data_IF_170725760841
#
_entry.id   IF_170725760841
#
_cell.length_a   1.000
_cell.length_b   1.000
_cell.length_c   1.000
_cell.angle_alpha   90.00
_cell.angle_beta   90.00
_cell.angle_gamma   90.00
#
_symmetry.space_group_name_H-M   'P 1'
#
loop_
_entity.id
_entity.type
_entity.pdbx_description
1 polymer ?
#
# COMPACT_ATOMS: atom_id res chain seq x y z
N UNK A 1 -7.30 -0.25 -63.31
CA UNK A 1 -6.28 -1.12 -63.92
C UNK A 1 -6.75 -2.42 -65.04
N UNK A 2 -7.24 -3.10 -64.04
CA UNK A 2 -7.65 -4.84 -65.06
C UNK A 2 -9.07 -4.62 -65.79
N UNK A 3 -10.15 -4.02 -64.57
CA UNK A 3 -11.32 -4.12 -64.99
C UNK A 3 -11.77 -2.93 -65.91
N UNK A 4 -10.89 -1.55 -65.51
CA UNK A 4 -11.55 -0.42 -66.48
C UNK A 4 -10.35 0.34 -67.85
N UNK A 5 -9.25 -0.98 -67.61
CA UNK A 5 -7.88 -0.32 -68.75
C UNK A 5 -7.73 0.60 -68.38
N UNK A 6 -8.03 1.48 -67.74
CA UNK A 6 -7.26 2.67 -67.49
C UNK A 6 -5.72 3.33 -66.99
N UNK A 7 -5.33 4.63 -66.83
CA UNK A 7 -3.73 4.89 -66.08
C UNK A 7 -3.86 4.53 -64.67
N UNK A 8 -3.04 4.29 -64.26
CA UNK A 8 -2.43 3.40 -62.67
C UNK A 8 -3.08 5.67 -62.28
N UNK A 9 -2.65 6.03 -62.34
CA UNK A 9 -3.07 7.04 -61.75
C UNK A 9 -4.43 7.68 -61.70
N UNK A 10 -5.20 7.79 -62.96
CA UNK A 10 -6.44 7.83 -62.89
C UNK A 10 -7.35 6.98 -62.05
N UNK A 11 -6.68 5.78 -61.96
CA UNK A 11 -7.16 4.60 -60.87
C UNK A 11 -7.29 4.99 -59.42
N UNK A 12 -5.78 4.97 -59.03
CA UNK A 12 -5.34 5.61 -57.77
C UNK A 12 -6.24 7.11 -57.34
N UNK A 13 -6.29 7.80 -58.10
CA UNK A 13 -7.25 8.96 -58.07
C UNK A 13 -8.50 8.91 -57.92
N UNK A 14 -9.44 7.96 -58.44
CA UNK A 14 -10.58 7.49 -58.00
C UNK A 14 -10.74 6.76 -56.79
N UNK A 15 -9.76 5.92 -56.65
CA UNK A 15 -9.84 4.97 -55.45
C UNK A 15 -9.71 5.77 -53.97
N UNK A 16 -8.90 6.66 -54.35
CA UNK A 16 -8.50 7.73 -53.48
C UNK A 16 -9.95 8.63 -52.92
N UNK A 17 -10.65 9.18 -53.82
CA UNK A 17 -11.62 10.25 -53.66
C UNK A 17 -12.71 9.02 -53.27
N UNK A 18 -13.08 8.55 -53.28
CA UNK A 18 -14.12 7.31 -52.62
C UNK A 18 -13.93 6.47 -51.51
N UNK A 19 -12.70 6.18 -51.02
CA UNK A 19 -11.93 5.62 -50.27
C UNK A 19 -12.33 6.78 -48.91
N UNK A 20 -11.43 7.94 -49.06
CA UNK A 20 -11.68 9.43 -48.30
C UNK A 20 -12.82 9.44 -48.43
N UNK A 21 -14.20 9.36 -49.12
CA UNK A 21 -15.63 9.83 -48.88
C UNK A 21 -15.19 11.09 -49.42
N UNK A 22 -14.56 11.60 -50.37
CA UNK A 22 -15.00 12.79 -50.92
C UNK A 22 -15.61 12.94 -52.27
N UNK A 23 -15.35 12.48 -52.47
CA UNK A 23 -17.02 11.87 -54.11
C UNK A 23 -16.93 13.10 -54.94
N UNK A 24 -15.91 14.01 -55.22
CA UNK A 24 -16.79 14.89 -55.95
C UNK A 24 -17.31 14.79 -57.38
N UNK A 25 -16.82 13.18 -58.30
CA UNK A 25 -17.14 12.74 -59.64
C UNK A 25 -16.54 11.92 -59.77
N UNK A 26 -17.16 10.99 -60.93
CA UNK A 26 -16.49 10.04 -61.73
C UNK A 26 -15.10 10.41 -62.33
N UNK A 27 -13.62 9.85 -61.85
CA UNK A 27 -12.72 10.38 -62.76
C UNK A 27 -12.80 10.17 -64.63
N UNK A 28 -13.98 8.91 -64.49
CA UNK A 28 -14.15 8.00 -66.00
C UNK A 28 -15.30 7.26 -65.96
N UNK A 29 -15.93 7.19 -67.03
CA UNK A 29 -17.13 6.45 -66.99
C UNK A 29 -16.96 4.56 -66.29
N UNK A 30 -18.18 4.21 -65.45
CA UNK A 30 -17.59 2.88 -64.85
C UNK A 30 -18.36 1.51 -65.81
N UNK A 31 -17.59 0.96 -65.98
CA UNK A 31 -18.64 -0.33 -66.75
C UNK A 31 -19.44 -0.91 -65.72
N UNK A 32 -20.45 -1.58 -65.54
CA UNK A 32 -21.14 -2.47 -64.47
C UNK A 32 -20.37 -3.15 -63.85
N UNK A 33 -19.60 -3.70 -63.96
CA UNK A 33 -18.57 -4.31 -63.64
C UNK A 33 -17.34 -3.34 -61.92
N UNK A 34 -16.97 -2.40 -63.19
CA UNK A 34 -16.63 -1.64 -62.61
C UNK A 34 -17.41 -0.60 -61.39
N UNK A 35 -18.53 -0.30 -61.78
CA UNK A 35 -19.53 0.15 -60.77
C UNK A 35 -19.83 -0.92 -59.53
N UNK A 36 -19.83 -2.40 -59.83
CA UNK A 36 -19.86 -3.21 -58.55
C UNK A 36 -18.59 -3.28 -57.69
N UNK A 37 -17.66 -3.16 -58.45
CA UNK A 37 -16.10 -3.35 -57.86
C UNK A 37 -16.19 -2.00 -56.82
N UNK A 38 -16.43 -0.74 -57.75
CA UNK A 38 -16.48 0.12 -56.80
C UNK A 38 -17.63 0.41 -55.73
N UNK A 39 -18.54 -0.20 -55.45
CA UNK A 39 -19.21 -0.03 -53.93
C UNK A 39 -18.84 -0.58 -53.59
N UNK A 40 -18.14 -2.27 -53.61
CA UNK A 40 -17.40 -2.89 -52.63
C UNK A 40 -16.11 -1.74 -52.33
N UNK A 41 -15.66 -2.05 -52.93
CA UNK A 41 -14.17 -0.82 -52.21
C UNK A 41 -14.63 0.20 -51.63
N UNK A 42 -15.69 1.02 -51.61
CA UNK A 42 -16.43 2.10 -50.48
C UNK A 42 -17.00 1.75 -49.34
N UNK A 43 -17.57 0.43 -49.65
CA UNK A 43 -18.00 -0.37 -47.88
C UNK A 43 -16.81 -0.68 -47.61
N UNK A 44 -15.36 -1.36 -47.98
CA UNK A 44 -14.20 -1.81 -47.34
C UNK A 44 -13.86 -0.88 -46.95
N UNK A 45 -13.39 0.50 -47.87
CA UNK A 45 -12.30 1.37 -47.30
C UNK A 45 -12.80 2.30 -46.26
N UNK A 46 -14.16 1.97 -45.94
CA UNK A 46 -14.84 2.90 -44.87
C UNK A 46 -14.51 1.74 -43.68
N UNK A 47 -15.03 0.75 -43.40
CA UNK A 47 -14.95 -0.12 -42.68
C UNK A 47 -13.50 -0.26 -42.17
N UNK A 48 -12.16 -0.17 -42.95
CA UNK A 48 -10.80 -0.06 -42.74
C UNK A 48 -10.77 1.21 -41.64
N UNK A 49 -10.78 2.40 -42.20
CA UNK A 49 -10.75 3.21 -41.51
C UNK A 49 -11.80 3.56 -40.86
N UNK A 50 -12.46 3.31 -40.33
CA UNK A 50 -13.39 3.30 -38.75
C UNK A 50 -12.65 2.22 -37.87
N UNK A 51 -12.28 1.40 -38.86
CA UNK A 51 -11.17 0.33 -37.65
C UNK A 51 -9.71 1.39 -37.08
N UNK A 52 -9.27 1.88 -38.04
CA UNK A 52 -8.14 2.44 -38.05
C UNK A 52 -8.10 3.88 -36.83
N UNK A 53 -9.58 4.60 -37.10
CA UNK A 53 -10.08 5.55 -36.59
C UNK A 53 -10.48 5.41 -35.21
N UNK A 54 -10.93 4.36 -35.07
CA UNK A 54 -11.63 3.22 -33.40
C UNK A 54 -10.30 2.98 -32.75
N UNK A 55 -8.95 2.43 -33.21
CA UNK A 55 -7.75 2.16 -32.88
C UNK A 55 -6.84 3.26 -32.28
N UNK A 56 -6.80 4.26 -33.00
CA UNK A 56 -6.03 5.75 -33.42
C UNK A 56 -7.13 6.51 -32.08
N UNK A 57 -8.17 6.20 -31.79
CA UNK A 57 -9.35 7.18 -30.71
C UNK A 57 -8.99 6.51 -29.62
N UNK A 58 -8.95 4.76 -29.54
CA UNK A 58 -8.54 3.87 -28.18
C UNK A 58 -7.12 4.47 -27.82
N UNK A 59 -6.08 4.73 -28.34
CA UNK A 59 -4.54 5.28 -28.25
C UNK A 59 -5.03 6.19 -27.43
N UNK A 60 -5.78 7.53 -28.51
CA UNK A 60 -5.48 8.91 -27.81
C UNK A 60 -6.40 8.43 -26.59
N UNK A 61 -7.56 8.06 -26.19
CA UNK A 61 -8.54 7.97 -24.76
C UNK A 61 -7.77 6.94 -24.18
N UNK A 62 -7.28 6.02 -24.54
CA UNK A 62 -5.95 5.40 -23.16
C UNK A 62 -4.58 6.18 -23.22
N UNK A 63 -5.25 7.41 -22.18
CA UNK A 63 -4.48 7.20 -20.60
C UNK A 63 -2.81 7.80 -20.67
N UNK A 64 -1.91 7.42 -21.58
CA UNK A 64 -0.54 7.45 -21.58
C UNK A 64 -0.74 9.63 -21.53
N UNK A 65 -1.23 10.13 -21.91
CA UNK A 65 -1.06 11.56 -21.65
C UNK A 65 -1.02 12.20 -20.00
N UNK A 66 -2.55 11.62 -19.43
CA UNK A 66 -3.10 11.55 -18.53
C UNK A 66 -1.61 10.90 -17.60
N UNK A 67 -1.60 10.09 -17.93
CA UNK A 67 -0.52 9.45 -17.50
C UNK A 67 0.76 9.67 -17.03
N UNK A 68 1.23 10.65 -17.82
CA UNK A 68 2.37 11.90 -17.95
C UNK A 68 2.27 12.86 -17.31
N UNK A 69 1.24 12.86 -16.54
CA UNK A 69 0.86 14.36 -15.97
C UNK A 69 0.81 13.55 -14.58
N UNK A 70 -0.15 12.27 -14.66
CA UNK A 70 -0.51 12.06 -13.08
C UNK A 70 1.46 11.17 -12.51
N UNK A 71 2.03 10.62 -13.44
CA UNK A 71 3.75 10.69 -12.64
C UNK A 71 4.28 11.53 -12.41
N UNK A 72 4.35 13.03 -13.13
CA UNK A 72 5.12 13.64 -12.53
C UNK A 72 4.55 14.59 -11.41
N UNK A 73 3.52 14.20 -10.86
CA UNK A 73 2.61 14.85 -9.55
C UNK A 73 2.92 13.90 -8.61
N UNK A 74 2.81 12.86 -8.84
CA UNK A 74 2.69 11.74 -7.50
C UNK A 74 4.30 11.35 -7.17
N UNK A 75 5.41 11.35 -8.25
CA UNK A 75 6.93 11.42 -7.97
C UNK A 75 7.30 13.33 -7.88
N UNK A 76 6.73 13.71 -7.78
CA UNK A 76 6.62 15.36 -7.22
C UNK A 76 6.50 15.26 -5.61
N UNK A 77 5.55 14.43 -5.37
CA UNK A 77 5.46 13.99 -3.75
C UNK A 77 5.66 13.14 -2.85
N UNK A 78 6.75 11.93 -4.00
CA UNK A 78 7.17 10.95 -3.37
C UNK A 78 8.54 12.08 -3.18
N UNK A 79 9.23 12.60 -3.57
CA UNK A 79 10.66 13.51 -3.56
C UNK A 79 10.41 14.21 -2.42
N UNK A 80 9.75 14.41 -1.71
CA UNK A 80 9.34 15.56 -0.87
C UNK A 80 9.53 14.44 0.58
N UNK A 81 9.28 12.80 0.15
CA UNK A 81 9.15 12.13 1.94
C UNK A 81 10.26 11.67 1.78
N UNK A 82 10.59 12.04 3.64
CA UNK A 82 11.68 11.61 4.11
C UNK A 82 10.87 10.83 5.27
N UNK A 83 11.67 9.56 5.84
CA UNK A 83 11.20 9.18 7.19
C UNK A 83 9.57 8.23 7.16
N UNK A 84 9.29 8.09 5.88
CA UNK A 84 8.13 7.76 5.33
C UNK A 84 7.79 5.90 5.21
N UNK A 85 6.82 5.68 5.11
CA UNK A 85 6.26 3.77 4.87
C UNK A 85 6.61 3.91 3.52
N UNK A 86 7.20 2.81 3.03
CA UNK A 86 6.70 1.94 2.19
C UNK A 86 6.00 1.28 1.96
N UNK A 87 4.80 0.79 1.08
CA UNK A 87 3.89 -0.51 1.18
C UNK A 87 3.70 -0.85 -0.33
N UNK A 88 4.49 -2.08 -0.49
CA UNK A 88 4.71 -3.10 -1.98
C UNK A 88 3.24 -3.41 -1.92
N UNK A 89 2.69 -4.00 -2.66
CA UNK A 89 1.21 -4.41 -3.10
C UNK A 89 0.45 -3.55 -2.27
N UNK A 90 -1.11 -2.93 -2.91
CA UNK A 90 -1.98 -2.91 -2.64
C UNK A 90 -3.49 -3.62 -2.49
N UNK A 91 -3.03 -5.05 -2.79
CA UNK A 91 -4.18 -5.99 -2.65
C UNK A 91 -5.06 -5.50 -1.20
N UNK A 92 -5.64 -6.78 -0.89
CA UNK A 92 -6.53 -6.72 0.09
C UNK A 92 -5.24 -6.48 1.55
N UNK A 93 -4.20 -6.89 1.83
CA UNK A 93 -3.55 -6.79 2.66
C UNK A 93 -2.93 -5.13 2.98
N UNK A 94 -2.84 -4.90 1.53
CA UNK A 94 -2.07 -3.26 1.37
C UNK A 94 -3.28 -2.22 1.99
N UNK A 95 -4.49 -2.55 1.62
CA UNK A 95 -4.99 -1.71 2.04
C UNK A 95 -6.07 -1.90 3.08
N UNK A 96 -6.00 -2.54 4.04
CA UNK A 96 -6.11 -2.34 5.13
C UNK A 96 -4.71 -1.93 5.63
N UNK A 97 -3.72 -2.02 5.19
CA UNK A 97 -2.46 -1.46 6.35
C UNK A 97 -2.40 0.17 5.89
N UNK A 98 -3.03 0.64 4.62
CA UNK A 98 -2.74 2.11 4.17
C UNK A 98 -4.35 2.58 4.76
N UNK A 99 -5.34 2.27 4.99
CA UNK A 99 -6.27 2.51 5.89
C UNK A 99 -5.75 2.95 7.51
N UNK A 100 -5.25 2.16 8.10
CA UNK A 100 -4.73 2.74 9.06
C UNK A 100 -3.70 3.92 9.21
N UNK A 101 -3.01 3.79 8.22
CA UNK A 101 -1.92 5.11 7.78
C UNK A 101 -3.14 6.24 7.49
N UNK A 102 -3.55 5.99 6.90
CA UNK A 102 -4.85 7.19 6.51
C UNK A 102 -5.15 7.75 7.89
N UNK A 103 -5.79 6.32 8.79
CA UNK A 103 -6.41 7.11 9.69
C UNK A 103 -5.52 7.62 10.82
N UNK A 104 -4.40 7.34 11.10
CA UNK A 104 -3.57 8.23 11.86
C UNK A 104 -2.64 9.26 11.27
N UNK A 105 -2.61 9.66 9.92
CA UNK A 105 -2.16 10.78 9.40
C UNK A 105 -0.47 10.39 9.37
N UNK A 106 0.12 8.78 8.85
CA UNK A 106 1.44 8.94 8.39
C UNK A 106 1.60 8.82 7.30
N UNK A 107 2.84 9.33 7.16
CA UNK A 107 3.63 9.28 5.69
C UNK A 107 3.84 8.19 5.01
N UNK A 108 3.02 7.50 3.86
CA UNK A 108 3.40 6.69 2.82
C UNK A 108 3.26 6.93 1.74
N UNK A 109 4.13 5.61 0.79
CA UNK A 109 4.26 5.93 -0.57
C UNK A 109 3.58 4.30 -0.41
N UNK A 110 2.91 3.91 -2.00
CA UNK A 110 2.47 2.63 -2.01
C UNK A 110 3.37 2.51 -3.28
N UNK A 111 3.44 1.09 -4.18
CA UNK A 111 3.79 0.87 -4.84
C UNK A 111 3.11 -0.56 -5.40
N UNK A 112 2.66 -0.69 -6.49
CA UNK A 112 1.75 -1.93 -7.10
C UNK A 112 1.91 -1.75 -8.81
N UNK A 113 1.67 -2.95 -9.15
CA UNK A 113 1.14 -3.21 -10.63
C UNK A 113 0.18 -3.22 -11.59
N UNK A 114 -0.81 -3.12 -10.69
CA UNK A 114 -1.71 -3.33 -10.86
C UNK A 114 -2.52 -1.76 -11.33
N UNK A 115 -2.96 -1.52 -12.74
CA UNK A 115 -3.21 0.08 -13.05
C UNK A 115 -4.43 0.30 -12.22
N UNK A 116 -5.66 -0.50 -12.06
CA UNK A 116 -6.49 0.06 -11.17
C UNK A 116 -6.81 0.30 -10.12
N UNK A 117 -5.42 -0.31 -9.27
CA UNK A 117 -5.16 0.22 -7.83
C UNK A 117 -4.68 1.09 -7.79
N UNK A 118 -3.55 1.32 -8.45
CA UNK A 118 -2.56 2.61 -8.89
C UNK A 118 -3.68 3.87 -8.87
N UNK A 119 -4.66 3.97 -10.25
CA UNK A 119 -5.94 4.44 -10.18
C UNK A 119 -6.58 4.98 -8.88
N UNK A 120 -6.60 4.27 -8.28
CA UNK A 120 -7.77 4.75 -6.71
C UNK A 120 -7.07 5.41 -6.07
N UNK A 121 -5.55 4.94 -5.79
CA UNK A 121 -4.81 6.00 -4.69
C UNK A 121 -4.20 7.08 -5.66
N UNK A 122 -4.36 7.27 -6.79
CA UNK A 122 -4.19 8.50 -7.28
C UNK A 122 -5.83 9.50 -7.49
N UNK A 123 -6.70 9.13 -7.70
CA UNK A 123 -7.72 9.78 -7.50
C UNK A 123 -8.00 10.04 -6.16
N UNK A 124 -7.34 9.51 -5.06
CA UNK A 124 -7.49 10.00 -3.79
C UNK A 124 -6.28 10.71 -3.02
N UNK A 125 -5.30 10.82 -4.19
CA UNK A 125 -3.92 12.34 -4.43
C UNK A 125 -3.01 11.01 -3.36
N UNK A 126 -2.91 9.92 -3.22
CA UNK A 126 -2.03 9.26 -2.50
C UNK A 126 -0.80 9.13 -3.06
N UNK A 127 0.65 8.61 -2.51
CA UNK A 127 1.69 8.95 -3.24
C UNK A 127 1.94 7.67 -3.70
N UNK A 128 1.67 7.10 -4.84
CA UNK A 128 1.90 5.89 -5.38
C UNK A 128 2.89 5.89 -7.02
N UNK A 129 3.61 4.81 -6.98
CA UNK A 129 4.39 4.31 -8.03
C UNK A 129 4.02 3.33 -8.53
N UNK A 130 3.30 3.03 -9.61
CA UNK A 130 3.31 2.06 -10.89
C UNK A 130 4.70 1.13 -11.26
N UNK A 131 4.19 -0.22 -10.99
CA UNK A 131 5.47 -0.92 -11.42
C UNK A 131 5.46 -2.29 -10.61
N UNK A 132 7.04 -3.14 -11.39
CA UNK A 132 6.71 -4.09 -10.70
C UNK A 132 7.36 -3.48 -9.23
N UNK A 133 7.49 -4.43 -8.14
CA UNK A 133 8.55 -4.06 -6.65
C UNK A 133 9.82 -4.73 -6.77
N UNK A 134 9.97 -5.72 -8.06
CA UNK A 134 11.38 -6.28 -8.08
C UNK A 134 12.31 -5.49 -8.96
N UNK A 135 11.90 -4.20 -9.50
CA UNK A 135 12.59 -3.53 -10.03
C UNK A 135 13.08 -2.58 -9.41
N UNK A 136 14.80 -1.95 -9.67
CA UNK A 136 15.33 -0.78 -8.62
C UNK A 136 15.15 0.24 -9.24
N UNK A 137 14.57 0.80 -9.61
CA UNK A 137 14.32 2.03 -10.09
C UNK A 137 12.48 2.63 -9.73
N UNK A 138 11.81 1.40 -9.69
CA UNK A 138 10.54 1.50 -9.04
C UNK A 138 10.45 1.72 -7.57
N UNK A 139 11.74 0.85 -6.37
CA UNK A 139 12.06 1.15 -5.18
C UNK A 139 12.58 2.67 -5.28
N UNK A 140 13.15 2.94 -5.77
CA UNK A 140 13.75 4.07 -5.99
C UNK A 140 13.08 5.21 -6.12
N UNK A 141 12.07 5.16 -6.81
CA UNK A 141 11.07 6.42 -7.33
C UNK A 141 9.77 6.17 -5.84
N UNK A 142 9.35 5.09 -5.22
CA UNK A 142 9.32 5.12 -4.30
C UNK A 142 9.66 5.48 -2.96
N UNK A 143 11.12 5.61 -3.08
CA UNK A 143 11.56 6.68 -2.06
C UNK A 143 12.72 5.80 -0.99
N UNK A 144 12.55 4.52 -1.37
CA UNK A 144 12.87 3.24 -0.86
C UNK A 144 14.57 3.57 0.05
N UNK A 145 15.32 4.60 -0.58
CA UNK A 145 16.66 5.03 0.09
C UNK A 145 16.55 6.18 1.34
N UNK A 146 15.22 6.98 1.47
CA UNK A 146 14.93 7.72 2.35
C UNK A 146 13.58 7.17 3.49
N UNK A 147 12.89 5.83 3.02
CA UNK A 147 12.19 5.36 3.81
C UNK A 147 13.06 4.93 5.23
N UNK A 148 12.00 5.25 6.35
CA UNK A 148 12.31 4.08 7.61
C UNK A 148 11.80 3.04 7.60
N UNK A 149 10.49 2.70 6.84
CA UNK A 149 10.16 1.37 6.79
C UNK A 149 9.42 0.98 5.84
N UNK A 150 10.07 -0.46 4.78
CA UNK A 150 8.96 -1.23 3.94
C UNK A 150 8.15 -2.23 4.34
N UNK A 151 7.29 -2.36 3.98
CA UNK A 151 6.12 -3.53 4.45
C UNK A 151 5.84 -3.82 2.96
N UNK A 152 5.85 -5.52 2.83
CA UNK A 152 5.67 -6.16 1.60
C UNK A 152 4.50 -6.96 2.00
N UNK A 153 3.57 -6.47 0.24
CA UNK A 153 2.05 -7.55 0.70
C UNK A 153 1.80 -7.73 -0.75
N UNK A 154 3.16 -8.22 -0.87
CA UNK A 154 2.96 -8.79 -2.48
C UNK A 154 2.72 -10.03 -2.25
N UNK A 155 1.76 -10.70 -3.82
CA UNK A 155 1.07 -11.87 -3.93
C UNK A 155 1.77 -13.13 -3.62
N UNK A 156 2.74 -12.96 -3.75
CA UNK A 156 3.89 -14.46 -3.58
C UNK A 156 5.33 -14.28 -2.70
N UNK A 157 5.53 -14.93 -1.99
CA UNK A 157 6.87 -15.41 -1.17
C UNK A 157 8.28 -14.87 -1.57
N UNK A 158 8.31 -15.11 -3.17
CA UNK A 158 9.61 -14.83 -3.74
C UNK A 158 9.78 -13.56 -4.35
N UNK A 159 8.49 -13.00 -4.63
CA UNK A 159 8.95 -11.31 -4.92
C UNK A 159 9.00 -10.70 -3.56
N UNK A 160 8.03 -10.99 -2.58
CA UNK A 160 8.98 -10.51 -1.16
C UNK A 160 10.07 -10.46 -0.82
N UNK A 161 10.80 -12.10 -1.37
CA UNK A 161 12.06 -12.27 -0.84
C UNK A 161 12.83 -11.50 -1.82
N UNK A 162 12.72 -10.77 -2.82
CA UNK A 162 13.29 -10.15 -3.38
C UNK A 162 13.28 -8.46 -3.19
N UNK A 163 12.12 -8.79 -2.88
CA UNK A 163 11.62 -6.64 -3.05
C UNK A 163 12.70 -6.62 -1.74
N UNK A 164 12.51 -7.47 -0.68
CA UNK A 164 13.42 -7.36 0.46
C UNK A 164 14.97 -7.07 0.11
N UNK A 165 15.60 -8.10 -0.44
CA UNK A 165 17.05 -8.06 -0.83
C UNK A 165 17.19 -6.61 -1.58
N UNK A 166 16.71 -6.04 -2.46
CA UNK A 166 16.58 -4.67 -2.70
C UNK A 166 16.18 -4.09 -2.27
N UNK A 167 15.74 -3.96 -1.38
CA UNK A 167 15.23 -2.63 -0.38
C UNK A 167 16.44 -2.43 0.45
N UNK A 168 17.26 -3.97 0.97
CA UNK A 168 18.19 -3.53 1.58
C UNK A 168 19.27 -3.34 1.42
N UNK A 169 19.46 -3.71 -0.45
CA UNK A 169 20.57 -2.74 -0.70
C UNK A 169 20.66 -1.46 -1.36
N UNK A 170 19.53 -0.89 -1.44
CA UNK A 170 18.85 0.41 -1.11
C UNK A 170 19.08 1.33 -0.17
N UNK A 171 18.63 0.63 1.26
CA UNK A 171 18.72 1.02 2.52
C UNK A 171 18.68 0.31 3.59
N UNK A 172 20.74 -0.61 3.88
CA UNK A 172 20.88 -1.28 4.87
C UNK A 172 20.23 -1.22 6.56
N UNK A 173 19.72 0.49 6.42
CA UNK A 173 19.18 0.71 7.68
C UNK A 173 17.40 0.76 7.87
N UNK A 174 16.78 0.43 6.71
CA UNK A 174 15.39 0.50 6.40
C UNK A 174 14.78 -0.96 7.74
N UNK A 175 14.05 -0.57 8.09
CA UNK A 175 13.35 -1.51 8.69
C UNK A 175 12.13 -1.98 8.18
N UNK A 176 12.14 -3.63 7.37
CA UNK A 176 11.56 -4.57 6.46
C UNK A 176 10.97 -5.54 7.75
N UNK A 177 9.30 -5.09 7.28
CA UNK A 177 8.28 -6.15 7.80
C UNK A 177 7.51 -6.62 6.78
N UNK A 178 7.79 -8.03 6.53
CA UNK A 178 6.94 -8.68 5.65
C UNK A 178 6.12 -9.45 5.74
N UNK A 179 5.05 -9.84 4.95
CA UNK A 179 4.11 -10.78 4.84
C UNK A 179 4.42 -12.10 4.32
N UNK A 180 4.39 -13.25 5.09
CA UNK A 180 4.89 -14.36 5.06
C UNK A 180 3.06 -15.27 4.02
N UNK A 181 3.06 -15.70 2.85
CA UNK A 181 2.25 -16.38 2.30
C UNK A 181 1.71 -17.30 2.56
N UNK A 182 2.79 -18.30 2.41
CA UNK A 182 3.41 -20.20 2.85
C UNK A 182 3.65 -20.58 3.99
N UNK A 183 3.18 -21.15 4.35
CA UNK A 183 3.92 -21.99 5.61
C UNK A 183 5.40 -22.53 5.65
N UNK A 184 6.13 -21.49 6.60
CA UNK A 184 7.72 -22.20 6.64
C UNK A 184 8.40 -21.68 4.82
N UNK A 185 7.63 -19.95 4.48
CA UNK A 185 8.22 -18.98 4.29
C UNK A 185 8.94 -17.78 4.94
N UNK A 186 8.52 -17.54 6.68
CA UNK A 186 8.89 -16.93 7.20
C UNK A 186 10.93 -16.60 7.51
N UNK A 187 11.25 -17.73 7.23
CA UNK A 187 12.85 -17.95 7.09
C UNK A 187 13.22 -17.78 6.48
N UNK A 188 12.76 -18.00 5.51
CA UNK A 188 13.30 -17.52 3.77
C UNK A 188 13.24 -16.10 4.03
N UNK A 189 12.31 -15.29 4.40
CA UNK A 189 12.33 -14.08 3.98
C UNK A 189 12.83 -12.95 5.31
N UNK A 190 13.03 -13.82 6.71
CA UNK A 190 14.14 -13.71 7.30
C UNK A 190 15.39 -13.46 6.97
N UNK A 191 16.01 -14.51 6.45
CA UNK A 191 17.48 -14.54 5.51
C UNK A 191 17.39 -13.63 4.66
N UNK A 192 16.29 -13.04 3.82
CA UNK A 192 16.49 -12.06 3.20
C UNK A 192 16.66 -10.78 3.57
N UNK A 193 16.67 -10.47 4.92
CA UNK A 193 16.56 -9.26 5.50
C UNK A 193 15.19 -8.84 6.49
N UNK A 194 14.30 -9.54 6.57
CA UNK A 194 13.01 -8.93 7.11
C UNK A 194 13.11 -9.02 8.74
N UNK A 195 13.05 -7.92 9.35
CA UNK A 195 13.10 -7.34 10.66
C UNK A 195 12.10 -8.38 11.33
N UNK A 196 10.98 -8.05 10.93
CA UNK A 196 9.68 -8.99 11.35
C UNK A 196 8.89 -9.55 10.29
N UNK A 197 8.37 -10.65 10.50
CA UNK A 197 7.64 -11.20 9.00
C UNK A 197 5.89 -12.23 10.04
N UNK A 198 5.09 -11.83 9.15
CA UNK A 198 3.78 -12.03 9.73
C UNK A 198 3.23 -12.95 8.48
N UNK A 199 2.99 -13.83 9.30
CA UNK A 199 1.61 -15.19 8.24
C UNK A 199 0.11 -14.23 8.89
N UNK A 200 -0.85 -13.80 7.62
CA UNK A 200 -1.91 -13.71 8.44
C UNK A 200 -2.80 -14.06 8.63
N UNK A 201 -2.97 -15.20 7.72
CA UNK A 201 -3.80 -16.83 8.06
C UNK A 201 -3.77 -16.84 9.12
N UNK A 202 -2.37 -17.32 9.71
CA UNK A 202 -1.95 -17.90 11.03
C UNK A 202 -2.48 -17.08 11.72
N UNK A 203 -2.35 -15.65 12.06
CA UNK A 203 -2.77 -14.56 13.05
C UNK A 203 -4.05 -14.57 12.86
N UNK A 204 -4.91 -14.69 11.82
CA UNK A 204 -6.44 -14.60 12.20
C UNK A 204 -6.97 -15.72 12.32
N UNK A 205 -6.16 -16.66 11.91
CA UNK A 205 -6.97 -17.85 12.08
C UNK A 205 -6.39 -18.78 13.91
N UNK A 206 -5.70 -18.00 14.15
CA UNK A 206 -5.43 -18.52 15.74
C UNK A 206 -6.62 -17.12 16.70
N UNK A 207 -6.64 -16.33 16.32
CA UNK A 207 -7.51 -15.00 16.67
C UNK A 207 -9.13 -15.82 16.26
N UNK A 208 -9.61 -16.25 15.19
CA UNK A 208 -10.92 -16.96 15.29
C UNK A 208 -10.97 -18.33 16.30
N UNK A 209 -9.97 -18.90 16.39
CA UNK A 209 -10.28 -19.93 17.23
C UNK A 209 -10.02 -19.82 18.77
N UNK A 210 -9.03 -18.55 19.31
CA UNK A 210 -9.54 -17.52 20.40
C UNK A 210 -10.80 -17.30 20.92
N UNK A 211 -11.46 -16.61 20.05
CA UNK A 211 -12.82 -15.65 20.04
C UNK A 211 -13.43 -16.82 20.02
N UNK A 212 -13.61 -18.02 19.24
CA UNK A 212 -14.74 -19.07 19.74
C UNK A 212 -14.11 -19.86 21.21
N UNK A 213 -13.22 -19.85 21.69
CA UNK A 213 -12.79 -21.01 22.55
C UNK A 213 -13.17 -20.06 23.61
N UNK A 214 -12.67 -18.66 23.79
CA UNK A 214 -12.77 -17.35 24.89
C UNK A 214 -13.67 -16.07 24.57
N UNK A 215 -14.77 -15.96 23.92
CA UNK A 215 -15.44 -15.08 23.41
C UNK A 215 -15.02 -13.70 24.37
N UNK A 216 -15.60 -13.49 25.47
CA UNK A 216 -14.88 -12.95 26.71
C UNK A 216 -14.02 -12.20 26.69
N UNK A 217 -13.03 -13.33 26.92
CA UNK A 217 -11.91 -12.56 27.14
C UNK A 217 -11.13 -11.64 25.70
N UNK A 218 -11.92 -12.28 24.39
CA UNK A 218 -11.50 -11.76 23.12
C UNK A 218 -12.16 -10.62 22.95
N UNK A 219 -13.79 -10.16 23.62
CA UNK A 219 -13.98 -8.63 23.40
C UNK A 219 -13.15 -7.91 24.88
N UNK A 220 -12.88 -8.56 25.70
CA UNK A 220 -12.18 -7.82 26.32
C UNK A 220 -10.74 -7.02 26.14
N UNK A 221 -10.39 -7.66 25.20
CA UNK A 221 -8.70 -7.14 24.79
C UNK A 221 -9.04 -6.10 23.52
N UNK A 222 -9.88 -6.67 22.77
CA UNK A 222 -10.54 -5.65 21.68
C UNK A 222 -10.86 -4.37 22.07
N UNK A 223 -12.08 -4.46 23.18
CA UNK A 223 -12.30 -2.80 23.53
C UNK A 223 -10.96 -2.74 24.44
N UNK A 224 -9.87 -3.09 24.92
CA UNK A 224 -8.71 -2.26 25.54
C UNK A 224 -7.77 -1.99 24.32
N UNK A 225 -7.49 -2.53 23.36
CA UNK A 225 -6.87 -1.71 22.30
C UNK A 225 -7.20 -0.84 21.10
N UNK A 226 -8.87 -1.04 21.02
CA UNK A 226 -9.34 -0.30 20.44
C UNK A 226 -9.84 1.24 20.44
N UNK A 227 -9.69 1.29 22.05
CA UNK A 227 -10.11 2.69 22.43
C UNK A 227 -11.70 2.80 22.12
N UNK A 228 -12.67 2.01 21.84
CA UNK A 228 -14.26 2.42 21.07
C UNK A 228 -15.21 2.18 21.68
N UNK A 229 -15.02 1.48 22.83
CA UNK A 229 -16.53 1.27 23.68
C UNK A 229 -16.14 0.71 25.37
N UNK A 230 -14.51 0.68 26.00
CA UNK A 230 -14.75 0.88 27.14
C UNK A 230 -13.57 2.19 27.55
N UNK A 231 -13.96 2.72 28.47
CA UNK A 231 -12.72 3.66 28.78
C UNK A 231 -11.70 3.13 29.49
N UNK A 232 -11.03 1.91 29.07
CA UNK A 232 -10.18 1.18 28.98
C UNK A 232 -8.93 1.04 28.14
N UNK A 233 -7.29 1.61 28.17
CA UNK A 233 -6.49 1.74 27.40
C UNK A 233 -5.72 0.66 27.84
N UNK A 234 -4.88 -0.17 27.25
CA UNK A 234 -3.43 -0.44 28.00
C UNK A 234 -2.18 0.55 27.29
N UNK A 235 -1.46 1.13 28.35
CA UNK A 235 0.07 2.22 27.85
C UNK A 235 1.23 1.32 28.72
N UNK A 236 2.32 2.08 27.32
CA UNK A 236 3.98 1.91 28.46
C UNK A 236 3.75 3.48 29.14
N UNK A 237 4.18 3.36 30.24
CA UNK A 237 4.62 4.37 30.90
C UNK A 237 5.80 4.43 31.44
N UNK A 238 7.09 5.04 30.77
CA UNK A 238 8.46 4.94 30.94
C UNK A 238 8.25 6.19 32.39
N UNK A 239 9.14 5.49 33.33
CA UNK A 239 9.60 5.99 34.85
C UNK A 239 11.12 6.78 34.89
N UNK A 240 10.54 8.09 34.47
CA UNK A 240 11.98 9.04 34.77
C UNK A 240 12.83 9.20 36.08
N UNK A 241 13.91 9.32 35.65
CA UNK A 241 14.80 9.50 37.06
C UNK A 241 13.76 10.39 37.69
N UNK A 242 13.51 11.88 38.14
CA UNK A 242 13.00 12.37 38.74
C UNK A 242 11.63 12.32 39.23
N UNK A 243 10.70 11.34 38.83
CA UNK A 243 9.53 10.77 39.22
C UNK A 243 9.23 10.34 40.45
N UNK A 244 8.40 10.71 41.28
CA UNK A 244 8.19 10.20 42.67
C UNK A 244 7.88 8.79 43.06
N UNK A 245 7.64 8.33 41.68
CA UNK A 245 7.36 6.41 40.90
C UNK A 245 8.95 6.04 41.67
N UNK A 246 9.79 6.53 41.23
CA UNK A 246 11.20 5.93 41.13
C UNK A 246 11.96 5.63 42.52
N UNK A 247 12.30 4.61 42.82
CA UNK A 247 12.82 3.73 44.25
C UNK A 247 11.55 3.29 44.95
N UNK A 248 10.71 3.81 44.75
CA UNK A 248 9.75 3.05 45.88
C UNK A 248 9.12 1.48 45.67
N UNK A 249 8.34 1.13 46.07
CA UNK A 249 7.86 -0.64 45.46
C UNK A 249 6.07 0.19 45.26
N UNK A 250 5.95 -0.93 44.54
CA UNK A 250 4.22 -0.76 43.76
C UNK A 250 3.77 -0.54 44.78
N UNK A 251 3.54 -1.47 45.77
CA UNK A 251 2.33 -0.71 47.24
C UNK A 251 2.87 0.47 47.64
N UNK A 252 4.35 0.83 47.71
CA UNK A 252 4.45 1.92 48.40
C UNK A 252 3.95 3.37 47.47
N UNK A 253 4.28 3.05 46.10
CA UNK A 253 4.11 3.80 45.10
C UNK A 253 2.43 4.16 44.86
N UNK A 254 1.37 3.40 45.43
CA UNK A 254 -0.28 3.19 45.84
C UNK A 254 -0.41 3.57 44.36
N UNK A 255 -0.03 2.82 43.28
CA UNK A 255 -0.21 3.30 41.88
C UNK A 255 -1.98 2.87 41.76
N UNK A 256 -2.39 1.99 41.87
CA UNK A 256 -3.73 1.49 41.79
C UNK A 256 -4.30 2.47 42.69
N UNK A 257 -3.97 2.88 43.73
CA UNK A 257 -5.32 4.20 44.93
C UNK A 257 -5.36 5.72 44.15
N UNK A 258 -3.90 5.65 43.78
CA UNK A 258 -3.89 7.36 43.49
C UNK A 258 -4.07 7.57 41.59
N UNK A 259 -3.81 6.86 41.05
CA UNK A 259 -4.34 6.47 39.83
C UNK A 259 -5.48 6.01 39.14
N UNK A 260 -5.81 4.44 39.68
CA UNK A 260 -7.29 3.78 39.16
C UNK A 260 -6.93 3.01 38.22
N UNK A 261 -5.14 2.54 37.95
CA UNK A 261 -5.28 1.89 37.24
C UNK A 261 -4.30 0.67 38.15
N UNK A 262 -3.88 -1.12 36.75
CA UNK A 262 -3.22 -1.96 37.39
C UNK A 262 -1.70 -1.74 36.76
N UNK A 263 -0.87 -1.95 37.01
CA UNK A 263 0.70 -2.58 36.46
C UNK A 263 0.16 -3.75 35.88
N UNK A 264 0.25 -4.25 34.59
CA UNK A 264 0.00 -5.02 34.61
C UNK A 264 1.61 -5.98 34.27
N UNK A 265 2.62 -5.19 33.54
CA UNK A 265 3.97 -5.69 33.38
C UNK A 265 4.74 -4.42 33.91
N UNK A 266 5.89 -4.90 34.45
CA UNK A 266 7.43 -4.06 34.69
C UNK A 266 8.57 -4.61 33.85
N UNK A 267 8.53 -3.73 32.73
CA UNK A 267 9.96 -4.34 31.92
C UNK A 267 10.98 -2.83 32.68
N UNK A 268 12.43 -3.71 32.41
CA UNK A 268 13.79 -3.35 32.66
C UNK A 268 15.02 -4.30 31.82
N UNK A 269 14.97 -3.00 31.08
CA UNK A 269 15.87 -3.49 29.74
C UNK A 269 14.99 -4.42 29.28
N UNK A 270 15.90 -5.63 28.80
CA UNK A 270 15.48 -6.85 28.52
C UNK A 270 14.09 -7.48 29.47
N UNK A 271 14.48 -7.43 30.26
CA UNK A 271 13.53 -8.66 31.16
C UNK A 271 12.30 -7.87 31.41
N UNK A 272 11.16 -8.83 31.39
CA UNK A 272 10.30 -8.62 31.51
C UNK A 272 9.18 -8.91 32.55
N UNK A 273 8.60 -8.61 33.78
CA UNK A 273 8.02 -9.06 35.01
C UNK A 273 6.40 -8.91 34.71
N UNK A 274 5.55 -10.14 34.28
CA UNK A 274 4.28 -9.57 34.50
C UNK A 274 3.59 -10.33 36.09
N UNK A 275 2.58 -9.39 36.01
CA UNK A 275 1.85 -9.05 37.57
C UNK A 275 2.98 -9.12 38.36
N UNK A 276 3.65 -8.17 38.64
CA UNK A 276 4.85 -7.51 39.33
C UNK A 276 4.14 -7.75 40.82
N UNK A 277 4.66 -8.22 41.77
CA UNK A 277 3.95 -8.51 42.97
C UNK A 277 4.26 -6.47 44.02
N UNK A 278 2.92 -6.99 44.80
CA UNK A 278 3.58 -5.51 45.53
C UNK A 278 4.41 -4.56 46.35
N UNK A 279 5.32 -5.28 46.34
CA UNK A 279 7.15 -5.23 46.95
C UNK A 279 8.28 -5.40 45.88
N UNK A 280 7.73 -5.20 44.46
CA UNK A 280 8.20 -5.36 43.63
C UNK A 280 8.83 -3.84 43.38
N UNK A 281 10.18 -3.51 43.12
CA UNK A 281 10.64 -1.84 42.91
C UNK A 281 10.91 -1.24 41.88
N UNK A 282 10.23 -0.02 41.55
CA UNK A 282 10.44 0.61 40.73
C UNK A 282 11.16 1.58 40.42
N UNK A 283 12.17 1.65 39.67
CA UNK A 283 13.66 2.29 39.10
C UNK A 283 13.42 2.85 37.74
N UNK A 284 14.42 3.86 38.18
CA UNK A 284 13.97 5.14 36.54
C UNK A 284 14.92 4.11 35.47
N UNK A 285 14.23 4.48 34.24
CA UNK A 285 13.91 3.82 33.09
C UNK A 285 13.67 2.71 33.16
N UNK A 286 12.61 2.14 34.16
CA UNK A 286 11.52 0.78 33.64
C UNK A 286 10.37 1.57 32.76
N UNK A 287 9.83 0.31 32.01
CA UNK A 287 8.97 0.81 31.49
C UNK A 287 7.44 0.01 32.06
N UNK A 288 6.49 0.95 32.64
CA UNK A 288 4.91 0.37 33.03
C UNK A 288 4.30 0.14 32.11
N UNK A 289 3.88 -1.71 31.94
CA UNK A 289 2.26 -1.39 31.02
C UNK A 289 1.67 -1.44 32.09
N UNK A 290 0.84 -0.50 31.90
CA UNK A 290 -0.31 -0.32 32.65
C UNK A 290 -2.02 0.02 31.97
N UNK A 291 -2.87 -0.66 32.64
CA UNK A 291 -4.09 -0.66 31.96
C UNK A 291 -5.37 0.11 33.13
N UNK A 292 -5.72 0.94 32.49
CA UNK A 292 -6.84 1.59 33.01
C UNK A 292 -7.62 2.88 32.31
N UNK A 293 -8.41 3.85 32.55
CA UNK A 293 -9.01 4.64 32.08
C UNK A 293 -8.16 5.53 31.47
N UNK A 294 -8.16 6.10 30.20
CA UNK A 294 -7.29 6.98 29.32
C UNK A 294 -7.30 8.04 29.88
N UNK A 295 -7.86 8.75 30.74
CA UNK A 295 -7.59 9.96 31.84
C UNK A 295 -6.99 9.87 32.81
N UNK A 296 -6.66 8.44 33.44
CA UNK A 296 -6.09 7.89 34.62
C UNK A 296 -4.24 7.61 33.66
N UNK A 297 -4.27 6.96 32.84
CA UNK A 297 -2.83 6.80 32.29
C UNK A 297 -2.56 7.75 31.54
N UNK A 298 -2.84 9.09 31.44
CA UNK A 298 -2.43 10.15 30.93
C UNK A 298 -1.81 11.49 32.45
N UNK A 299 -2.74 10.66 33.31
CA UNK A 299 -2.31 11.24 35.32
C UNK A 299 -0.81 10.84 35.59
N UNK A 300 -0.70 9.34 35.35
CA UNK A 300 0.44 8.88 35.49
C UNK A 300 1.66 9.32 34.75
N UNK A 301 0.97 9.39 33.19
CA UNK A 301 2.50 9.75 32.47
C UNK A 301 2.72 10.96 32.50
N UNK A 302 2.08 12.31 33.11
CA UNK A 302 2.60 13.03 33.68
C UNK A 302 3.32 13.24 35.37
N UNK A 303 2.84 11.91 36.02
CA UNK A 303 3.91 12.01 37.06
C UNK A 303 5.01 11.50 37.14
N UNK A 304 5.25 10.70 35.88
CA UNK A 304 6.44 9.97 35.64
C UNK A 304 7.35 10.70 34.78
N UNK A 305 7.11 11.94 33.84
CA UNK A 305 8.02 13.39 33.90
C UNK A 305 8.32 14.05 34.17
N UNK A 306 7.90 14.17 35.52
CA UNK A 306 7.93 14.84 36.54
C UNK A 306 8.95 14.28 37.61
#
# INVERSE_FOLDING_TARGET
MVIEKQSPLDAFYMTTITVTTVGFREAFPLSPAGQAFTILLAFGGIGVILVIASEFARVMLDTDIRRMIGIRRDLTMIKKLSGHIVVLGYGRMGRAVVEVFRAKGVAFAVVDLDPEQCRELEDEHQAVVRGDASEDEVLRAAGVPRARTLITCLADDAHNVYAILLAKQLNPDITVIARAVEDGAEERLRLAGADRVLNPYRVGGTRLAITALKPTVTDFVDASLSGSSMELELAEVVVHPSSDLAGKTLAGAEVRRRFGIIVVALKRGEKSTFNPGPDERIEAGDVLVALGPIHALERIERATQN
#
